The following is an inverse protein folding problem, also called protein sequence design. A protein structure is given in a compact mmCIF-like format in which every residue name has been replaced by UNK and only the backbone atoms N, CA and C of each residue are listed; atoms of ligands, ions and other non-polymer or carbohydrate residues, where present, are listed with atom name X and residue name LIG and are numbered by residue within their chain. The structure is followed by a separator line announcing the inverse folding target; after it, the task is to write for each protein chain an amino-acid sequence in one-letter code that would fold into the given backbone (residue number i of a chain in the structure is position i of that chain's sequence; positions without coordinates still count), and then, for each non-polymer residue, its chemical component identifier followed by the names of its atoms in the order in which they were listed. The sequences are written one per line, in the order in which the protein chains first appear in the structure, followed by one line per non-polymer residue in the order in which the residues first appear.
data_IF_635437655865
#
_entry.id   IF_635437655865
#
_cell.length_a   1.000
_cell.length_b   1.000
_cell.length_c   1.000
_cell.angle_alpha   90.00
_cell.angle_beta   90.00
_cell.angle_gamma   90.00
#
_symmetry.space_group_name_H-M   'P 1'
#
loop_
_entity.id
_entity.type
_entity.pdbx_description
1 polymer ?
#
# COMPACT_ATOMS: atom_id res chain seq x y z
N UNK A 1 2.51 10.93 -4.23
CA UNK A 1 2.59 11.03 -2.65
C UNK A 1 1.55 11.94 -1.89
N UNK A 2 1.34 13.56 -2.32
CA UNK A 2 0.70 14.00 -1.37
C UNK A 2 -1.23 13.66 -2.24
N UNK A 3 -1.36 13.12 -3.10
CA UNK A 3 -2.88 12.57 -3.44
C UNK A 3 -3.14 11.52 -2.64
N UNK A 4 -2.92 10.88 -2.25
CA UNK A 4 -2.78 9.21 -1.28
C UNK A 4 -3.12 10.04 0.00
N UNK A 5 -2.82 11.01 0.49
CA UNK A 5 -3.06 12.07 1.47
C UNK A 5 -4.16 12.36 2.39
N UNK A 6 -4.63 12.79 0.45
CA UNK A 6 -5.86 13.98 0.39
C UNK A 6 -7.13 13.22 0.56
N UNK A 7 -8.08 13.65 1.00
CA UNK A 7 -9.30 12.97 1.26
C UNK A 7 -10.60 12.89 0.11
N UNK A 8 -10.10 13.67 -0.83
CA UNK A 8 -10.61 13.97 -2.40
C UNK A 8 -9.74 13.04 -3.16
N UNK A 9 -8.80 13.32 -3.80
CA UNK A 9 -7.73 12.62 -4.03
C UNK A 9 -7.35 10.98 -3.92
N UNK A 10 -7.61 10.80 -3.14
CA UNK A 10 -7.31 9.27 -2.60
C UNK A 10 -8.64 8.28 -3.60
N UNK A 11 -9.42 8.74 -3.20
CA UNK A 11 -10.92 8.34 -4.20
C UNK A 11 -10.41 8.15 -5.63
N UNK A 12 -9.96 8.73 -6.92
CA UNK A 12 -9.37 8.78 -7.88
C UNK A 12 -8.92 8.17 -8.00
N UNK A 13 -7.70 7.67 -7.00
CA UNK A 13 -6.09 6.60 -7.03
C UNK A 13 -7.10 5.75 -7.07
N UNK A 14 -7.94 5.33 -5.67
CA UNK A 14 -8.69 3.57 -5.62
C UNK A 14 -9.57 3.87 -7.15
N UNK A 15 -9.70 4.66 -7.65
CA UNK A 15 -10.84 3.86 -8.93
C UNK A 15 -10.12 3.85 -9.83
N UNK A 16 -8.70 4.10 -10.03
CA UNK A 16 -7.68 3.59 -11.22
C UNK A 16 -7.41 2.50 -10.95
N UNK A 17 -7.26 1.46 -9.71
CA UNK A 17 -6.66 0.42 -9.37
C UNK A 17 -8.43 -0.47 -10.01
N UNK A 18 -9.39 -0.06 -10.13
CA UNK A 18 -10.44 -0.74 -10.56
C UNK A 18 -10.60 -0.63 -11.75
N UNK A 19 -10.29 0.33 -12.50
CA UNK A 19 -10.91 1.01 -13.84
C UNK A 19 -9.28 0.46 -14.62
N UNK A 20 -8.28 0.26 -14.46
CA UNK A 20 -7.10 0.82 -15.25
C UNK A 20 -6.50 -1.01 -15.10
N UNK A 21 -5.57 -0.96 -16.72
CA UNK A 21 -4.65 -2.41 -16.43
C UNK A 21 -3.65 -1.71 -15.58
N UNK A 22 -3.48 -3.10 -14.46
CA UNK A 22 -2.61 -3.35 -14.03
C UNK A 22 -1.06 -2.54 -13.59
N UNK A 23 -0.34 -2.58 -15.43
CA UNK A 23 0.85 -2.06 -15.85
C UNK A 23 0.58 -0.47 -15.65
N UNK A 24 -0.74 -0.30 -16.06
CA UNK A 24 -0.91 1.77 -16.12
C UNK A 24 -0.33 2.27 -14.71
N UNK A 25 -0.63 1.78 -13.51
CA UNK A 25 -0.60 1.81 -12.34
C UNK A 25 0.86 1.39 -11.21
N UNK A 26 1.82 0.85 -12.42
CA UNK A 26 2.99 0.76 -11.82
C UNK A 26 3.64 2.14 -11.30
N UNK A 27 3.50 2.90 -11.64
CA UNK A 27 4.23 4.55 -11.38
C UNK A 27 3.70 4.94 -10.03
N UNK A 28 2.80 4.43 -9.62
CA UNK A 28 2.27 4.86 -7.93
C UNK A 28 2.59 4.23 -7.12
N UNK A 29 3.17 2.56 -7.60
CA UNK A 29 3.89 1.59 -6.48
C UNK A 29 5.57 2.35 -6.67
N UNK A 30 5.79 2.85 -7.88
CA UNK A 30 7.34 3.12 -7.61
C UNK A 30 7.19 4.18 -7.16
N UNK A 31 6.58 5.54 -7.39
CA UNK A 31 6.81 6.76 -6.30
C UNK A 31 6.71 6.35 -5.04
N UNK A 32 5.37 5.32 -4.72
CA UNK A 32 5.80 5.24 -3.04
C UNK A 32 6.75 4.63 -2.73
N UNK A 33 7.71 3.66 -3.40
CA UNK A 33 8.67 2.89 -3.18
C UNK A 33 10.01 4.07 -3.14
N UNK A 34 9.75 4.54 -3.89
CA UNK A 34 11.49 5.81 -4.42
C UNK A 34 11.42 6.82 -2.75
N UNK A 35 9.94 6.47 -1.97
CA UNK A 35 9.97 7.70 -0.88
C UNK A 35 10.79 6.95 0.27
N UNK A 36 10.68 5.24 0.24
CA UNK A 36 11.51 4.89 0.99
C UNK A 36 10.60 4.01 2.10
N UNK A 37 10.87 3.25 2.34
CA UNK A 37 10.80 2.35 3.91
C UNK A 37 9.94 3.33 5.28
N UNK A 38 10.31 4.27 5.70
CA UNK A 38 9.78 4.94 6.20
C UNK A 38 8.01 5.91 5.85
N UNK A 39 8.05 5.89 4.43
CA UNK A 39 6.84 6.76 3.75
C UNK A 39 6.09 5.61 3.48
N UNK A 40 6.47 4.67 3.55
CA UNK A 40 5.29 3.35 2.91
C UNK A 40 4.70 3.01 4.61
N UNK A 41 5.19 3.32 5.78
CA UNK A 41 4.64 2.75 7.32
C UNK A 41 4.07 4.15 7.55
N UNK A 42 4.33 4.90 6.77
CA UNK A 42 3.34 6.26 6.98
C UNK A 42 2.04 6.16 6.73
N UNK A 43 2.22 5.61 5.56
CA UNK A 43 1.29 5.93 4.33
C UNK A 43 0.32 4.40 4.95
N UNK A 44 0.70 3.54 5.02
CA UNK A 44 0.27 2.60 5.94
C UNK A 44 -0.79 3.05 7.40
N UNK A 45 -0.44 3.65 8.36
CA UNK A 45 -0.59 4.76 9.22
C UNK A 45 -1.56 5.84 8.51
N UNK A 46 -1.70 6.29 7.55
CA UNK A 46 -3.03 7.70 7.15
C UNK A 46 -3.97 7.02 7.41
N UNK A 47 -5.57 7.30 7.40
CA UNK A 47 -6.34 7.31 6.84
C UNK A 47 -7.64 7.21 5.98
N UNK A 48 -6.34 7.79 4.66
CA UNK A 48 -6.51 7.97 3.34
C UNK A 48 -5.82 7.02 2.44
N UNK A 49 -4.62 7.24 2.48
CA UNK A 49 -3.58 6.45 2.12
C UNK A 49 -3.68 4.77 2.11
N UNK A 50 -3.64 4.59 3.39
CA UNK A 50 -3.87 2.98 3.81
C UNK A 50 -4.98 2.40 2.76
N UNK A 51 -5.70 3.36 2.30
CA UNK A 51 -6.66 2.65 1.43
C UNK A 51 -5.65 2.29 -0.15
N UNK A 52 -5.42 3.28 -0.34
CA UNK A 52 -4.42 2.92 -1.86
C UNK A 52 -3.15 1.82 -1.49
N UNK A 53 -2.46 1.90 -0.35
CA UNK A 53 -1.45 0.94 -0.13
C UNK A 53 -2.47 -0.43 -0.11
N UNK A 54 -3.76 -0.61 0.17
CA UNK A 54 -3.99 -1.94 0.31
C UNK A 54 -4.89 -2.68 -1.21
N UNK A 55 -5.11 -1.63 -2.18
CA UNK A 55 -5.30 -1.46 -3.60
C UNK A 55 -3.82 -2.27 -4.25
N UNK A 56 -3.07 -1.73 -3.82
CA UNK A 56 -1.60 -1.95 -4.73
C UNK A 56 -1.29 -3.29 -4.54
N UNK A 57 -1.73 -3.98 -3.07
CA UNK A 57 -1.31 -5.02 -2.42
C UNK A 57 -2.06 -5.78 -3.20
N UNK A 58 -3.40 -6.00 -3.28
CA UNK A 58 -4.59 -6.16 -4.05
C UNK A 58 -4.08 -6.87 -5.98
N UNK A 59 -4.22 -5.49 -6.14
CA UNK A 59 -4.33 -5.92 -8.08
C UNK A 59 -2.51 -5.42 -8.35
N UNK A 60 -1.62 -5.35 -8.28
CA UNK A 60 -0.28 -4.86 -8.53
C UNK A 60 0.47 -6.48 -8.69
N UNK A 61 1.41 -6.45 -9.18
CA UNK A 61 2.15 -7.68 -9.67
C UNK A 61 2.90 -7.99 -8.12
N UNK A 62 3.33 -9.20 -7.95
CA UNK A 62 3.62 -9.25 -6.36
C UNK A 62 5.05 -8.39 -6.62
N UNK A 63 6.08 -9.00 -7.07
CA UNK A 63 7.53 -8.12 -7.73
C UNK A 63 7.77 -7.33 -7.48
N UNK A 64 6.55 -6.34 -7.82
CA UNK A 64 6.38 -5.00 -7.98
C UNK A 64 5.95 -4.37 -6.75
N UNK A 65 5.28 -4.73 -6.21
CA UNK A 65 5.00 -4.77 -4.54
C UNK A 65 5.84 -4.97 -3.37
N UNK A 66 6.80 -5.79 -3.31
CA UNK A 66 7.93 -6.26 -3.08
C UNK A 66 8.89 -5.42 -1.88
N UNK A 67 8.61 -4.30 -2.18
CA UNK A 67 9.70 -3.28 -1.44
C UNK A 67 8.36 -2.63 -0.35
N UNK A 68 7.27 -2.33 -1.35
CA UNK A 68 6.46 -2.19 -0.16
C UNK A 68 6.03 -3.52 1.28
N UNK A 69 5.99 -4.43 0.69
CA UNK A 69 5.67 -5.86 1.37
C UNK A 69 6.73 -5.70 2.45
N UNK A 70 8.00 -5.99 2.21
CA UNK A 70 9.17 -5.85 3.12
C UNK A 70 9.33 -4.58 4.34
N UNK A 71 8.63 -3.17 4.03
CA UNK A 71 8.83 -2.32 4.78
C UNK A 71 7.39 -2.79 5.88
N UNK A 72 6.21 -3.15 5.25
CA UNK A 72 5.49 -3.26 6.09
C UNK A 72 5.69 -4.66 7.05
N UNK A 73 6.29 -5.63 6.33
CA UNK A 73 6.94 -6.81 7.21
C UNK A 73 7.74 -6.07 8.11
N UNK A 74 8.75 -5.18 7.99
CA UNK A 74 9.75 -4.62 9.20
C UNK A 74 9.20 -4.12 9.99
N UNK A 75 7.85 -3.11 9.82
CA UNK A 75 7.06 -2.89 10.63
C UNK A 75 5.68 -3.10 11.23
N UNK A 76 5.89 -4.70 11.22
CA UNK A 76 4.81 -5.43 11.70
C UNK A 76 3.85 -4.69 12.83
N UNK A 77 4.98 -5.30 13.98
CA UNK A 77 4.87 -4.94 15.30
C UNK A 77 4.11 -3.63 15.79
N UNK A 78 4.62 -2.61 15.10
CA UNK A 78 4.10 -1.14 15.05
C UNK A 78 2.73 -0.74 14.23
N UNK A 79 2.76 -1.59 13.26
CA UNK A 79 1.01 -0.92 12.30
C UNK A 79 0.07 -2.02 13.13
N UNK A 80 0.57 -2.94 13.68
CA UNK A 80 -0.49 -3.89 14.27
C UNK A 80 -1.59 -3.36 15.24
N UNK A 81 -0.32 -2.39 16.21
CA UNK A 81 -0.89 -1.53 17.23
C UNK A 81 -1.60 0.00 16.87
N UNK A 82 -1.50 -0.28 15.27
CA UNK A 82 -2.27 1.43 15.19
C UNK A 82 -3.51 1.42 14.10
N UNK A 83 -4.48 2.06 14.69
CA UNK A 83 -5.58 2.09 14.17
C UNK A 83 -5.90 1.97 12.87
N UNK A 84 -5.25 2.53 11.87
CA UNK A 84 -5.52 2.39 10.59
C UNK A 84 -4.50 0.85 9.88
N UNK A 85 -3.30 0.60 10.66
CA UNK A 85 -2.27 -0.12 10.38
C UNK A 85 -2.31 -1.76 10.60
N UNK A 86 -2.81 -1.90 11.50
CA UNK A 86 -3.99 -2.97 11.65
C UNK A 86 -4.55 -3.58 10.33
N UNK A 87 -5.28 -3.22 9.54
CA UNK A 87 -6.20 -3.19 8.72
C UNK A 87 -5.05 -3.57 7.42
N UNK A 88 -3.81 -2.49 7.27
CA UNK A 88 -3.05 -3.16 6.22
C UNK A 88 -2.25 -4.21 6.40
N UNK A 89 -2.09 -4.34 7.71
CA UNK A 89 -1.02 -6.03 8.19
C UNK A 89 -2.22 -7.05 7.90
N UNK A 90 -3.18 -6.82 8.36
CA UNK A 90 -4.36 -8.32 8.00
C UNK A 90 -4.26 -7.84 6.42
N UNK A 91 -4.29 -7.35 5.80
CA UNK A 91 -4.82 -7.48 4.00
C UNK A 91 -3.60 -7.68 3.62
N UNK A 92 -2.48 -7.33 3.68
CA UNK A 92 -1.26 -8.20 3.67
C UNK A 92 -1.39 -9.52 3.83
N UNK A 93 -1.43 -10.15 4.97
CA UNK A 93 -1.36 -11.47 5.14
C UNK A 93 -2.80 -12.24 4.56
N UNK A 94 -3.49 -11.84 3.77
CA UNK A 94 -4.94 -12.56 3.36
C UNK A 94 -4.02 -12.09 1.88
N UNK A 95 -3.55 -11.38 1.04
CA UNK A 95 -3.66 -10.53 -0.10
C UNK A 95 -1.92 -11.48 -0.81
N UNK A 96 -1.14 -11.26 0.71
CA UNK A 96 0.40 -11.66 0.43
C UNK A 96 0.73 -12.97 -0.67
N UNK A 97 1.69 -13.02 -1.01
CA UNK A 97 1.72 -14.22 -1.67
C UNK A 97 2.09 -15.83 -0.47
N UNK A 98 2.31 -17.28 -1.13
CA UNK A 98 2.83 -17.73 0.28
C UNK A 98 4.06 -18.01 0.42
N UNK A 99 5.25 -17.30 -0.36
CA UNK A 99 6.24 -17.13 -0.22
C UNK A 99 6.94 -15.66 0.86
N UNK A 100 5.57 -14.91 0.65
CA UNK A 100 5.77 -13.30 1.91
C UNK A 100 4.85 -13.62 2.70
N UNK A 101 4.14 -14.27 2.81
CA UNK A 101 2.80 -14.84 4.34
C UNK A 101 3.94 -15.86 5.24
#
# INVERSE_FOLDING_TARGET
WQAMQCPHANHVLQKCFVTMCPEALQFMVDELAAKGKKAIVKAAQNEYACRVVQRMLEHCHPEKVTPIVEALLDAAAVLTRHCYGVFVISHLLEYGTESQQ
#
